data_IF_023151168771
#
_entry.id   IF_023151168771
#
_cell.length_a   1.000
_cell.length_b   1.000
_cell.length_c   1.000
_cell.angle_alpha   90.00
_cell.angle_beta   90.00
_cell.angle_gamma   90.00
#
_symmetry.space_group_name_H-M   'P 1'
#
loop_
_entity.id
_entity.type
_entity.pdbx_description
1 polymer ?
#
# COMPACT_ATOMS: atom_id res chain seq x y z
N UNK A 1 10.88 -19.87 -17.17
CA UNK A 1 10.59 -20.28 -15.65
C UNK A 1 9.68 -20.37 -15.12
N UNK A 2 8.83 -20.95 -14.38
CA UNK A 2 7.42 -21.33 -14.08
C UNK A 2 6.90 -20.01 -13.15
N UNK A 3 5.83 -19.09 -13.16
CA UNK A 3 5.36 -18.19 -11.98
C UNK A 3 4.75 -19.02 -11.31
N UNK A 4 5.02 -19.47 -9.90
CA UNK A 4 3.98 -20.44 -8.47
C UNK A 4 3.44 -19.46 -8.33
N UNK A 5 3.72 -18.49 -7.69
CA UNK A 5 2.97 -17.46 -6.58
C UNK A 5 3.10 -16.38 -7.33
N UNK A 6 1.59 -15.87 -6.84
CA UNK A 6 1.40 -13.96 -6.93
C UNK A 6 0.97 -13.79 -5.78
N UNK A 7 2.05 -13.01 -4.62
CA UNK A 7 1.51 -12.64 -3.42
C UNK A 7 1.29 -10.95 -3.57
N UNK A 8 -0.39 -11.01 -2.78
CA UNK A 8 -0.60 -9.71 -2.84
C UNK A 8 -0.73 -9.21 -1.08
N UNK A 9 0.31 -8.29 -1.09
CA UNK A 9 0.76 -7.57 -0.11
C UNK A 9 -0.75 -7.30 1.56
N UNK A 10 -1.50 -6.31 0.33
CA UNK A 10 -2.95 -5.98 1.49
C UNK A 10 -4.01 -5.62 0.76
N UNK A 11 -4.80 -5.03 1.12
CA UNK A 11 -6.54 -4.57 0.27
C UNK A 11 -6.36 -3.94 -0.26
N UNK A 12 -5.31 -2.64 -0.70
CA UNK A 12 -5.97 -1.90 -1.36
C UNK A 12 -5.80 -2.29 -3.05
N UNK A 13 -6.76 -1.96 -3.89
CA UNK A 13 -7.34 -2.33 -5.17
C UNK A 13 -6.21 -2.25 -6.23
N UNK A 14 -5.25 -1.52 -6.05
CA UNK A 14 -4.00 -1.03 -6.84
C UNK A 14 -2.89 -2.43 -6.93
N UNK A 15 -2.66 -2.88 -5.98
CA UNK A 15 -1.98 -4.53 -5.95
C UNK A 15 -2.94 -5.71 -6.03
N UNK A 16 -4.14 -6.16 -6.53
CA UNK A 16 -4.51 -6.78 -7.12
C UNK A 16 -5.46 -6.48 -8.60
N UNK A 17 -5.80 -5.66 -8.26
CA UNK A 17 -6.58 -5.70 -9.67
C UNK A 17 -6.27 -5.52 -10.95
N UNK A 18 -4.80 -5.86 -11.43
CA UNK A 18 -4.17 -6.61 -12.28
C UNK A 18 -3.97 -8.15 -12.62
N UNK A 19 -4.91 -8.67 -11.70
CA UNK A 19 -4.48 -10.01 -12.11
C UNK A 19 -5.32 -10.53 -12.89
N UNK A 20 -5.92 -9.96 -13.61
CA UNK A 20 -6.79 -10.71 -14.52
C UNK A 20 -6.08 -10.42 -15.84
N UNK A 21 -4.90 -9.63 -15.88
CA UNK A 21 -3.78 -9.27 -17.01
C UNK A 21 -2.57 -10.65 -16.55
N UNK A 22 -2.42 -10.51 -15.35
CA UNK A 22 -0.91 -11.79 -15.32
C UNK A 22 -1.63 -12.81 -15.06
N UNK A 23 -2.85 -13.47 -14.87
CA UNK A 23 -3.55 -14.27 -15.25
C UNK A 23 -3.77 -14.95 -16.35
N UNK A 24 -4.17 -13.79 -17.06
CA UNK A 24 -3.93 -14.41 -18.56
C UNK A 24 -2.67 -15.03 -19.13
N UNK A 25 -1.63 -14.89 -18.91
CA UNK A 25 -0.07 -15.41 -18.99
C UNK A 25 0.19 -16.32 -18.12
N UNK A 26 -0.59 -16.31 -16.84
CA UNK A 26 0.39 -17.33 -16.05
C UNK A 26 -0.75 -18.26 -15.29
N UNK A 27 -1.74 -18.67 -16.03
CA UNK A 27 -3.28 -19.53 -15.11
C UNK A 27 -3.18 -19.89 -14.53
N UNK A 28 -1.61 -20.84 -13.92
CA UNK A 28 -1.64 -21.94 -13.10
C UNK A 28 -0.84 -21.78 -11.66
N UNK A 29 -0.22 -19.69 -11.72
CA UNK A 29 0.34 -19.12 -10.66
C UNK A 29 -0.80 -19.22 -9.55
N UNK A 30 -0.61 -19.52 -8.20
CA UNK A 30 -0.97 -19.32 -7.14
C UNK A 30 -1.43 -17.93 -6.95
N UNK A 31 -2.65 -17.76 -6.57
CA UNK A 31 -2.63 -16.02 -6.06
C UNK A 31 -2.47 -16.04 -4.53
N UNK A 32 -2.11 -15.90 -3.58
CA UNK A 32 -2.10 -15.84 -2.20
C UNK A 32 -1.86 -14.74 -1.61
N UNK A 33 -2.36 -14.35 -0.29
CA UNK A 33 -2.03 -13.12 0.90
C UNK A 33 -1.73 -13.62 1.75
N UNK A 34 -1.32 -12.69 2.89
CA UNK A 34 -0.79 -13.76 4.38
C UNK A 34 -1.66 -13.04 5.48
N UNK A 35 -2.08 -14.63 6.34
CA UNK A 35 -3.81 -14.16 7.30
C UNK A 35 -4.60 -13.93 6.64
N UNK A 36 -5.00 -12.95 7.27
CA UNK A 36 -5.87 -12.38 7.71
C UNK A 36 -6.16 -10.65 6.17
N UNK A 37 -5.00 -10.78 5.89
CA UNK A 37 -5.08 -9.75 4.81
C UNK A 37 -5.73 -10.41 3.07
N UNK A 38 -5.85 -12.29 3.17
CA UNK A 38 -6.46 -12.91 2.33
C UNK A 38 -8.01 -12.62 2.66
N UNK A 39 -8.64 -12.48 4.19
CA UNK A 39 -9.46 -12.71 3.65
C UNK A 39 -10.37 -11.26 4.06
N UNK A 40 -9.96 -10.15 3.87
CA UNK A 40 -9.89 -8.82 3.77
C UNK A 40 -9.90 -8.42 2.29
N UNK A 41 -9.28 -9.08 1.66
CA UNK A 41 -9.00 -8.86 0.14
C UNK A 41 -10.12 -9.95 -0.59
N UNK A 42 -10.52 -10.92 -0.36
CA UNK A 42 -11.71 -11.74 -0.53
C UNK A 42 -13.13 -11.01 -0.61
N UNK A 43 -13.06 -10.40 0.99
CA UNK A 43 -14.31 -9.74 1.68
C UNK A 43 -15.07 -8.60 0.58
N UNK A 44 -13.73 -7.73 0.12
CA UNK A 44 -13.74 -6.43 -0.59
C UNK A 44 -13.60 -6.35 -2.02
N UNK A 45 -12.99 -7.73 -2.42
CA UNK A 45 -12.76 -7.51 -4.06
C UNK A 45 -14.27 -7.03 -4.82
N UNK A 46 -15.25 -7.57 -4.57
CA UNK A 46 -16.57 -7.05 -5.69
C UNK A 46 -16.44 -5.67 -5.68
N UNK A 47 -16.39 -5.20 -4.06
CA UNK A 47 -16.90 -3.58 -3.67
C UNK A 47 -15.72 -3.10 -4.52
N UNK A 48 -14.06 -3.30 -4.02
CA UNK A 48 -13.09 -2.93 -5.30
C UNK A 48 -13.47 -2.56 -6.96
N UNK A 49 -13.78 -3.69 -7.33
CA UNK A 49 -14.32 -3.91 -8.56
C UNK A 49 -15.77 -2.91 -9.04
N UNK A 50 -16.38 -2.70 -8.59
CA UNK A 50 -17.72 -1.83 -8.50
C UNK A 50 -17.10 -0.60 -8.67
N UNK A 51 -15.95 -0.32 -7.56
CA UNK A 51 -16.03 1.33 -7.21
C UNK A 51 -14.84 1.48 -7.79
N UNK A 52 -13.45 0.95 -8.51
CA UNK A 52 -12.72 1.54 -8.99
C UNK A 52 -12.45 0.68 -10.10
N UNK A 53 -13.16 -0.26 -10.50
CA UNK A 53 -13.21 -0.85 -12.17
C UNK A 53 -14.64 0.62 -12.59
N UNK A 54 -15.37 0.99 -12.27
CA UNK A 54 -16.16 1.75 -12.68
C UNK A 54 -15.83 3.18 -12.70
N UNK A 55 -15.43 3.88 -11.88
CA UNK A 55 -15.42 4.89 -11.61
C UNK A 55 -13.84 5.62 -11.76
N UNK A 56 -12.91 4.20 -11.87
CA UNK A 56 -11.59 5.24 -12.30
C UNK A 56 -11.47 4.35 -13.61
N UNK A 57 -10.86 2.99 -13.42
CA UNK A 57 -10.17 2.36 -14.81
C UNK A 57 -11.22 2.21 -16.16
N UNK A 58 -12.69 2.40 -15.81
CA UNK A 58 -13.61 2.41 -16.54
C UNK A 58 -13.49 0.92 -17.70
N UNK A 59 -13.12 1.34 -18.80
CA UNK A 59 -12.82 0.04 -20.43
C UNK A 59 -11.52 -0.46 -19.56
N UNK A 60 -10.99 -0.74 -19.24
CA UNK A 60 -9.92 -0.56 -18.94
C UNK A 60 -9.18 -1.64 -17.47
N UNK A 61 -10.76 -1.43 -16.79
CA UNK A 61 -10.82 -1.86 -15.74
C UNK A 61 -11.35 -3.37 -15.15
N UNK A 62 -10.54 -3.79 -14.03
CA UNK A 62 -10.86 -5.94 -13.79
C UNK A 62 -12.10 -5.72 -13.88
N UNK A 63 -12.58 -6.90 -14.22
CA UNK A 63 -13.86 -7.26 -14.68
C UNK A 63 -14.21 -8.95 -13.63
N UNK A 64 -12.78 -9.38 -13.48
CA UNK A 64 -12.92 -10.80 -13.19
C UNK A 64 -12.07 -11.05 -11.43
N UNK A 65 -13.15 -11.67 -10.31
CA UNK A 65 -12.71 -11.68 -9.13
C UNK A 65 -11.74 -12.88 -9.30
N UNK A 66 -10.36 -12.96 -8.66
CA UNK A 66 -10.04 -13.78 -8.11
C UNK A 66 -9.66 -14.44 -6.77
N UNK A 67 -9.67 -15.73 -6.69
CA UNK A 67 -9.99 -16.51 -5.18
C UNK A 67 -8.52 -16.28 -4.65
N UNK A 68 -7.91 -15.60 -3.24
CA UNK A 68 -7.17 -15.24 -2.50
C UNK A 68 -6.36 -16.23 -2.17
N UNK A 69 -5.46 -17.21 -2.25
CA UNK A 69 -5.81 -18.18 -1.04
C UNK A 69 -4.88 -17.57 0.09
N UNK A 70 -5.64 -18.13 1.54
CA UNK A 70 -4.79 -17.43 2.69
C UNK A 70 -3.47 -18.53 2.94
N UNK A 71 -2.46 -17.88 2.75
CA UNK A 71 -0.87 -18.07 3.67
C UNK A 71 -0.75 -18.16 4.90
N UNK A 72 -0.28 -19.21 5.54
CA UNK A 72 -0.49 -19.21 6.95
C UNK A 72 1.33 -19.22 7.73
N UNK A 73 2.11 -19.59 6.80
CA UNK A 73 2.94 -19.22 7.01
C UNK A 73 4.09 -18.15 7.19
N UNK A 74 5.41 -17.78 8.13
CA UNK A 74 5.66 -16.99 7.94
C UNK A 74 6.89 -16.69 6.79
N UNK A 75 6.75 -17.88 5.91
CA UNK A 75 7.89 -17.70 5.00
C UNK A 75 7.38 -18.40 4.00
N UNK A 76 8.01 -18.14 2.45
CA UNK A 76 7.78 -19.00 1.43
C UNK A 76 9.10 -19.56 0.83
N UNK A 77 9.09 -20.76 0.66
CA UNK A 77 10.27 -21.62 0.17
C UNK A 77 10.29 -21.78 -1.76
N UNK A 78 11.02 -20.80 -1.95
CA UNK A 78 11.24 -20.40 -3.45
C UNK A 78 12.52 -20.90 -4.01
N UNK A 79 12.53 -22.23 -4.49
CA UNK A 79 14.07 -23.09 -5.08
C UNK A 79 15.06 -22.83 -4.32
N UNK A 80 14.53 -23.66 -3.18
CA UNK A 80 15.79 -23.61 -1.82
C UNK A 80 16.32 -22.41 -0.73
N UNK A 81 15.42 -21.32 -1.90
CA UNK A 81 15.38 -19.84 -1.09
C UNK A 81 14.61 -19.72 -0.05
N UNK A 82 14.80 -19.24 1.05
CA UNK A 82 13.47 -18.87 1.91
C UNK A 82 13.26 -17.16 1.95
N UNK A 83 12.38 -16.87 1.89
CA UNK A 83 11.15 -15.27 1.61
C UNK A 83 10.55 -15.51 2.93
N UNK A 84 11.22 -14.41 3.82
CA UNK A 84 10.36 -14.27 5.06
C UNK A 84 9.43 -13.21 5.17
N UNK A 85 7.92 -13.66 5.70
CA UNK A 85 6.95 -12.79 5.40
C UNK A 85 7.24 -12.09 6.57
N UNK A 86 7.11 -10.60 6.84
CA UNK A 86 7.09 -9.65 7.27
C UNK A 86 5.52 -9.16 7.73
N UNK A 87 4.80 -9.46 8.70
CA UNK A 87 3.39 -9.12 8.84
C UNK A 87 2.64 -9.21 9.79
N UNK A 88 1.62 -8.72 10.34
CA UNK A 88 0.86 -7.69 9.76
C UNK A 88 1.32 -6.29 10.00
N UNK A 89 1.55 -5.56 9.25
CA UNK A 89 2.22 -4.40 9.86
C UNK A 89 1.35 -3.24 8.93
N UNK A 90 1.81 -2.10 9.78
CA UNK A 90 1.04 -1.21 9.77
C UNK A 90 1.84 -0.07 8.62
N UNK A 91 1.23 0.28 7.32
CA UNK A 91 1.73 1.49 6.59
C UNK A 91 0.73 2.20 6.24
N UNK A 92 0.29 2.39 5.06
CA UNK A 92 -0.19 3.38 4.25
C UNK A 92 -2.25 3.14 4.75
N UNK A 93 -2.17 2.14 4.87
CA UNK A 93 -2.92 1.07 5.81
C UNK A 93 -2.45 0.45 6.79
N UNK A 94 -3.55 -0.67 7.26
CA UNK A 94 -3.30 -2.02 8.24
C UNK A 94 -3.11 -3.33 7.77
N UNK A 95 -2.60 -4.09 8.36
CA UNK A 95 -2.71 -5.47 7.64
C UNK A 95 -1.90 -5.94 6.64
N UNK A 96 -0.67 -4.74 6.21
CA UNK A 96 0.33 -4.76 5.29
C UNK A 96 1.30 -6.42 5.67
N UNK A 97 1.65 -7.14 4.38
CA UNK A 97 2.77 -8.30 4.63
C UNK A 97 3.99 -7.23 3.66
N UNK A 98 4.96 -7.22 4.27
CA UNK A 98 6.46 -7.06 3.32
C UNK A 98 7.13 -8.41 3.42
N UNK A 99 8.12 -8.52 2.26
CA UNK A 99 8.93 -9.76 2.01
C UNK A 99 10.82 -9.42 2.08
N UNK A 100 10.52 -10.22 3.06
CA UNK A 100 12.52 -10.05 3.46
C UNK A 100 13.72 -11.20 2.78
N UNK A 101 14.19 -10.92 1.86
CA UNK A 101 15.05 -11.55 1.34
C UNK A 101 16.64 -11.67 2.07
N UNK A 102 16.78 -12.79 3.35
CA UNK A 102 17.49 -12.30 4.03
C UNK A 102 19.30 -11.94 3.59
N UNK A 103 19.48 -12.85 1.92
CA UNK A 103 20.74 -13.38 1.53
C UNK A 103 21.39 -11.82 0.99
N UNK A 104 19.97 -11.84 0.58
CA UNK A 104 20.66 -10.20 -0.65
C UNK A 104 20.44 -9.11 0.07
N UNK A 105 19.96 -9.37 1.12
CA UNK A 105 19.28 -8.02 2.15
C UNK A 105 18.37 -7.09 1.60
N UNK A 106 16.87 -7.73 0.79
CA UNK A 106 16.67 -7.31 0.18
C UNK A 106 14.99 -6.87 0.72
N UNK A 107 14.18 -5.84 0.51
CA UNK A 107 13.25 -5.70 1.61
C UNK A 107 11.94 -5.41 -0.10
N UNK A 108 11.22 -6.46 0.13
CA UNK A 108 9.77 -5.99 -0.80
C UNK A 108 9.02 -4.98 0.08
N UNK A 109 8.77 -4.04 0.69
CA UNK A 109 7.99 -3.19 1.63
C UNK A 109 6.77 -2.73 1.26
N UNK A 110 6.42 -2.83 -0.26
CA UNK A 110 5.17 -2.66 -0.40
C UNK A 110 4.64 -1.50 0.13
N UNK A 111 3.36 -0.98 0.48
CA UNK A 111 3.29 0.40 0.56
C UNK A 111 3.05 0.55 2.54
N UNK A 112 4.22 -0.28 3.01
CA UNK A 112 4.95 0.46 4.39
C UNK A 112 6.01 1.52 3.70
N UNK A 113 6.55 1.37 2.45
CA UNK A 113 7.05 2.66 2.00
C UNK A 113 6.98 3.04 0.78
N UNK A 114 7.40 5.06 0.67
CA UNK A 114 7.50 5.04 -0.85
C UNK A 114 8.50 5.71 -1.23
N UNK A 115 8.77 6.08 -2.91
CA UNK A 115 9.91 6.84 -2.79
C UNK A 115 9.81 7.28 -4.29
N UNK A 116 10.18 8.73 -3.83
CA UNK A 116 10.06 9.57 -4.67
C UNK A 116 8.80 10.09 -5.51
N UNK A 117 7.37 9.74 -4.85
CA UNK A 117 6.01 10.46 -5.06
C UNK A 117 5.47 10.60 -4.27
N UNK A 118 4.04 11.06 -4.00
CA UNK A 118 2.88 11.88 -2.59
C UNK A 118 2.83 10.36 -1.92
N UNK A 119 2.58 10.40 -1.25
CA UNK A 119 2.29 9.25 0.01
C UNK A 119 0.93 9.29 0.16
N UNK A 120 0.25 8.04 0.28
CA UNK A 120 -1.19 7.81 0.67
C UNK A 120 -1.55 7.92 2.01
N UNK A 121 -1.70 9.03 2.52
CA UNK A 121 -2.09 8.88 4.62
C UNK A 121 -3.64 8.86 4.47
N UNK A 122 -4.29 8.95 3.97
CA UNK A 122 -5.81 9.27 4.19
C UNK A 122 -6.09 8.29 5.02
N UNK A 123 -5.50 7.22 5.09
CA UNK A 123 -6.55 6.18 6.05
C UNK A 123 -5.51 5.78 7.66
N UNK A 124 -4.37 7.13 7.67
CA UNK A 124 -4.10 7.25 9.19
C UNK A 124 -4.92 8.30 9.66
N UNK A 125 -6.17 8.19 10.45
CA UNK A 125 -6.85 8.98 10.56
C UNK A 125 -7.14 8.95 12.13
N UNK A 126 -6.42 8.23 12.57
CA UNK A 126 -5.84 8.49 14.34
C UNK A 126 -4.13 8.72 14.69
N UNK A 127 -4.13 9.38 15.65
CA UNK A 127 -2.68 9.42 16.19
C UNK A 127 -1.89 8.08 16.54
N UNK A 128 -3.10 6.76 16.85
CA UNK A 128 -2.09 5.37 16.90
C UNK A 128 -1.88 4.90 16.00
N UNK A 129 -2.45 4.92 14.82
CA UNK A 129 -2.34 4.09 13.74
C UNK A 129 -1.37 5.18 13.06
N UNK A 130 -1.11 5.94 12.98
CA UNK A 130 0.11 7.09 12.73
C UNK A 130 1.12 6.53 13.06
N UNK A 131 1.30 6.35 14.69
CA UNK A 131 2.51 5.69 15.58
C UNK A 131 2.84 4.38 15.10
N UNK A 132 2.29 3.41 14.93
CA UNK A 132 2.06 2.22 14.54
C UNK A 132 2.91 2.13 12.82
N UNK A 133 2.73 3.02 12.31
CA UNK A 133 3.24 3.34 10.94
C UNK A 133 4.65 3.84 11.37
N UNK A 134 5.03 4.46 12.18
CA UNK A 134 6.46 5.06 12.32
C UNK A 134 7.11 3.95 13.19
N UNK A 135 6.43 3.04 14.05
CA UNK A 135 7.19 1.57 14.50
C UNK A 135 7.74 1.00 13.60
N UNK A 136 6.42 0.82 12.61
CA UNK A 136 6.73 -0.44 11.60
C UNK A 136 8.39 0.46 10.44
N UNK A 137 8.49 1.53 10.23
CA UNK A 137 9.88 2.36 9.49
C UNK A 137 10.64 1.67 10.82
N UNK A 138 10.55 1.85 11.44
CA UNK A 138 11.96 1.84 12.77
C UNK A 138 11.93 0.29 12.53
N UNK A 139 11.28 -0.50 12.50
CA UNK A 139 11.85 -2.23 12.13
C UNK A 139 12.35 -2.46 11.16
N UNK A 140 11.51 -1.64 9.61
CA UNK A 140 12.59 -1.75 8.73
C UNK A 140 13.99 -1.47 8.60
N UNK A 141 13.76 0.11 9.05
CA UNK A 141 15.49 0.12 9.05
C UNK A 141 16.55 -0.63 9.81
N UNK A 142 15.73 -1.50 10.79
CA UNK A 142 16.53 -1.98 12.03
C UNK A 142 16.87 -3.42 10.91
N UNK A 143 16.33 -3.98 10.26
CA UNK A 143 16.51 -4.84 8.82
C UNK A 143 18.31 -4.55 8.64
N UNK A 144 18.71 -3.16 8.24
CA UNK A 144 19.62 -2.82 7.73
C UNK A 144 19.25 -3.09 6.10
N UNK A 145 18.41 -3.12 5.33
CA UNK A 145 18.15 -3.62 3.82
C UNK A 145 19.54 -2.65 2.71
N UNK A 146 19.76 -3.38 2.25
CA UNK A 146 21.05 -3.04 0.74
C UNK A 146 19.99 -2.64 -0.49
N UNK A 147 18.46 -3.24 -0.17
CA UNK A 147 17.64 -2.73 -1.25
C UNK A 147 16.12 -2.43 -0.86
N UNK A 148 15.80 -1.71 -0.99
CA UNK A 148 14.29 -1.70 -0.82
C UNK A 148 13.25 -1.41 -1.88
N UNK A 149 12.30 -2.10 -2.08
CA UNK A 149 11.55 -2.25 -3.16
C UNK A 149 10.23 -1.46 -2.63
N UNK A 150 9.54 -0.31 -2.70
CA UNK A 150 8.80 0.27 -2.29
C UNK A 150 7.53 0.35 -3.31
N UNK A 151 6.32 0.07 -2.62
CA UNK A 151 4.82 0.22 -2.72
C UNK A 151 4.86 1.19 -4.24
N UNK A 152 5.06 2.08 -3.99
CA UNK A 152 4.79 3.29 -5.36
C UNK A 152 6.23 3.82 -5.15
N UNK A 153 6.48 4.47 -6.70
CA UNK A 153 7.95 5.42 -6.81
C UNK A 153 7.57 6.04 -8.10
N UNK A 154 8.54 6.82 -7.95
CA UNK A 154 8.73 8.06 -9.05
C UNK A 154 9.30 6.60 -10.35
N UNK A 155 8.96 7.27 -11.84
CA UNK A 155 9.61 6.14 -12.97
C UNK A 155 10.76 5.85 -12.80
N UNK A 156 11.80 6.83 -11.81
CA UNK A 156 13.38 6.49 -11.94
C UNK A 156 13.48 5.98 -10.48
N UNK A 157 12.50 4.55 -10.54
CA UNK A 157 12.99 3.29 -9.70
C UNK A 157 14.23 3.13 -9.18
N UNK A 158 14.78 4.22 -7.91
CA UNK A 158 15.55 3.77 -7.04
C UNK A 158 15.82 2.85 -6.12
N UNK A 159 16.42 1.61 -5.79
CA UNK A 159 15.93 0.65 -4.88
C UNK A 159 16.95 0.78 -3.62
N UNK A 160 16.95 2.40 -3.01
CA UNK A 160 17.83 2.47 -2.08
C UNK A 160 17.00 2.54 -0.37
N UNK A 161 17.72 1.93 0.22
CA UNK A 161 17.40 2.16 1.52
C UNK A 161 16.42 3.33 1.79
N UNK A 162 17.06 4.74 1.42
CA UNK A 162 16.84 6.09 1.84
C UNK A 162 15.24 5.61 1.73
N UNK A 163 14.31 5.33 0.39
CA UNK A 163 12.84 5.36 1.05
C UNK A 163 12.53 5.23 2.03
N UNK A 164 13.02 4.45 3.09
CA UNK A 164 12.26 4.30 4.20
C UNK A 164 12.65 5.62 5.03
N UNK A 165 13.89 6.56 5.01
CA UNK A 165 13.35 7.29 5.68
C UNK A 165 13.19 8.67 5.43
N UNK A 166 13.17 8.50 3.56
CA UNK A 166 11.66 9.39 2.85
C UNK A 166 10.68 9.49 3.08
N UNK A 167 9.86 8.35 2.76
CA UNK A 167 8.75 7.66 3.65
C UNK A 167 8.23 8.63 5.04
N UNK A 168 9.26 8.51 6.07
CA UNK A 168 9.26 9.09 7.49
C UNK A 168 9.22 10.39 7.55
N UNK A 169 9.93 11.09 6.71
CA UNK A 169 10.23 12.70 6.68
C UNK A 169 8.88 13.14 5.33
N UNK A 170 8.45 12.42 4.67
CA UNK A 170 7.02 12.94 4.04
C UNK A 170 5.93 12.90 4.66
N UNK A 171 6.09 11.84 5.19
CA UNK A 171 4.53 11.88 6.57
C UNK A 171 4.83 12.91 7.85
N UNK A 172 5.97 13.32 8.06
CA UNK A 172 6.40 14.43 9.34
C UNK A 172 6.05 15.47 8.90
N UNK A 173 6.14 15.86 7.62
CA UNK A 173 5.77 17.27 6.84
C UNK A 173 4.52 17.60 6.22
N UNK A 174 3.89 16.27 6.29
CA UNK A 174 2.60 16.48 5.89
C UNK A 174 1.61 16.42 6.82
N UNK A 175 2.19 15.94 8.21
CA UNK A 175 1.32 16.41 9.27
C UNK A 175 1.65 17.69 10.28
N UNK A 176 2.63 18.22 9.67
CA UNK A 176 2.99 19.72 10.40
C UNK A 176 2.13 20.76 9.59
N UNK A 177 2.46 20.37 8.13
CA UNK A 177 1.39 21.19 7.42
C UNK A 177 0.25 21.18 7.16
N UNK A 178 -0.20 19.65 8.22
CA UNK A 178 -1.52 19.42 7.76
C UNK A 178 -2.56 20.78 9.05
N UNK A 179 -1.29 20.47 9.95
CA UNK A 179 -2.12 21.15 11.16
C UNK A 179 -1.93 22.89 10.69
N UNK A 180 -1.29 23.12 9.83
CA UNK A 180 -0.72 24.97 9.50
C UNK A 180 -1.80 25.34 8.63
N UNK A 181 -1.89 24.29 7.78
CA UNK A 181 -3.10 24.57 6.79
C UNK A 181 -5.02 25.04 7.13
N UNK A 182 -5.24 25.82 6.40
CA UNK A 182 -6.72 26.18 6.74
C UNK A 182 -7.71 25.19 5.90
N UNK A 183 -7.13 24.55 4.82
CA UNK A 183 -8.38 23.58 3.88
C UNK A 183 -7.09 22.63 3.30
N UNK A 184 -8.10 22.11 2.67
CA UNK A 184 -7.05 21.08 1.96
C UNK A 184 -6.29 21.43 0.81
N UNK A 185 -6.95 22.59 0.14
CA UNK A 185 -5.83 23.23 -1.14
C UNK A 185 -5.14 24.15 -1.03
N UNK A 186 -4.90 24.85 0.40
CA UNK A 186 -3.27 25.08 0.90
C UNK A 186 -2.59 23.98 1.26
N UNK A 187 -2.97 23.01 2.04
CA UNK A 187 -2.26 21.97 2.16
C UNK A 187 -1.51 21.22 1.11
N UNK A 188 -2.71 21.00 0.05
CA UNK A 188 -1.45 20.61 -1.56
C UNK A 188 -0.81 21.42 -1.89
N UNK A 189 -1.05 22.65 -2.10
CA UNK A 189 -0.11 23.76 -2.79
C UNK A 189 0.83 24.04 -1.67
N UNK A 190 1.37 23.62 -0.40
CA UNK A 190 2.29 23.76 0.23
C UNK A 190 2.80 22.55 0.32
N UNK A 191 2.34 21.05 0.10
CA UNK A 191 3.03 19.93 -0.32
C UNK A 191 3.58 19.79 -1.71
N UNK A 192 2.59 20.65 -2.49
CA UNK A 192 3.68 20.55 -3.73
C UNK A 192 4.76 21.74 -4.15
N UNK A 193 4.97 22.51 -2.97
CA UNK A 193 6.39 23.14 -3.08
C UNK A 193 7.38 22.02 -1.92
N UNK A 194 7.37 21.86 -0.94
CA UNK A 194 8.08 21.07 -0.48
C UNK A 194 8.47 19.97 -1.28
N UNK A 195 7.54 19.47 -2.15
CA UNK A 195 7.77 18.24 -3.35
C UNK A 195 7.44 18.40 -4.39
N UNK A 196 8.25 19.03 -5.58
CA UNK A 196 7.58 19.56 -6.49
C UNK A 196 7.90 18.48 -7.53
N UNK A 197 6.45 18.21 -8.63
CA UNK A 197 6.93 17.30 -9.59
C UNK A 197 6.61 15.63 -9.30
N UNK A 198 6.58 15.39 -7.86
CA UNK A 198 6.37 14.69 -7.55
C UNK A 198 4.67 13.69 -8.19
N UNK A 199 4.79 12.57 -8.57
CA UNK A 199 4.13 11.28 -9.18
C UNK A 199 3.27 11.02 -8.28
N UNK A 200 1.81 10.97 -8.49
CA UNK A 200 0.67 9.89 -7.56
C UNK A 200 -0.13 11.16 -7.23
N UNK A 201 -0.54 12.14 -7.98
CA UNK A 201 -1.03 13.05 -7.04
C UNK A 201 -2.45 12.80 -6.09
N UNK A 202 -2.86 11.73 -7.03
CA UNK A 202 -4.25 11.27 -6.36
C UNK A 202 -3.49 11.16 -4.52
N UNK A 203 -2.74 10.24 -3.96
CA UNK A 203 -2.26 10.00 -2.14
C UNK A 203 -2.36 11.89 -2.26
N UNK A 204 -1.90 12.97 -3.13
CA UNK A 204 -1.87 13.94 -1.56
C UNK A 204 -3.40 14.35 -1.82
N UNK A 205 -4.08 14.14 -2.98
CA UNK A 205 -5.20 15.06 -3.01
C UNK A 205 -6.14 14.39 -2.09
N UNK A 206 -6.30 13.22 -2.22
CA UNK A 206 -7.59 12.60 -1.28
C UNK A 206 -7.04 12.76 0.11
N UNK A 207 -5.43 11.84 0.52
CA UNK A 207 -5.69 12.49 2.30
C UNK A 207 -5.30 14.12 2.24
N UNK A 208 -5.22 14.96 1.89
CA UNK A 208 -6.00 16.16 2.36
C UNK A 208 -6.99 16.56 2.44
N UNK A 209 -8.21 16.31 1.60
CA UNK A 209 -9.56 16.36 1.17
C UNK A 209 -10.14 15.39 2.70
N UNK A 210 -9.74 14.19 3.35
CA UNK A 210 -9.80 13.21 4.04
C UNK A 210 -9.36 13.87 5.76
N UNK A 211 -8.71 14.32 5.91
CA UNK A 211 -7.93 14.49 7.22
C UNK A 211 -7.86 15.99 7.31
N UNK A 212 -8.40 17.01 6.42
CA UNK A 212 -8.29 18.33 6.61
C UNK A 212 -9.54 18.82 6.58
N UNK A 213 -10.24 18.15 5.33
CA UNK A 213 -11.85 18.88 4.71
C UNK A 213 -12.86 17.93 5.57
N UNK A 214 -12.50 17.15 5.50
CA UNK A 214 -13.22 15.66 6.47
C UNK A 214 -13.95 14.93 5.50
N UNK A 215 -13.74 14.85 4.23
CA UNK A 215 -13.93 14.41 3.28
C UNK A 215 -14.52 12.34 3.44
N UNK A 216 -15.56 12.46 3.09
CA UNK A 216 -15.54 10.57 2.96
C UNK A 216 -15.33 10.30 2.40
N UNK A 217 -14.69 9.66 2.16
CA UNK A 217 -13.70 8.42 0.88
C UNK A 217 -13.46 6.90 1.64
N UNK A 218 -13.88 5.99 1.05
CA UNK A 218 -14.92 5.85 0.07
C UNK A 218 -16.10 6.33 0.27
N UNK A 219 -17.09 6.63 -0.21
CA UNK A 219 -18.10 7.59 0.10
C UNK A 219 -19.36 6.51 0.52
N UNK A 220 -19.59 5.42 0.19
CA UNK A 220 -20.50 4.18 0.08
C UNK A 220 -19.86 2.99 0.46
N UNK A 221 -18.96 2.73 1.80
CA UNK A 221 -18.14 1.59 2.03
C UNK A 221 -19.61 0.54 2.46
N UNK A 222 -19.75 -0.30 1.82
CA UNK A 222 -20.73 -0.75 2.27
C UNK A 222 -21.16 -1.20 4.26
N UNK A 223 -21.90 -1.27 4.69
CA UNK A 223 -22.03 -1.74 6.54
C UNK A 223 -21.22 -2.64 6.86
N UNK A 224 -21.17 -3.77 6.27
CA UNK A 224 -20.74 -5.13 5.96
C UNK A 224 -19.33 -5.10 6.20
N UNK A 225 -18.41 -4.25 5.02
CA UNK A 225 -17.46 -3.95 4.99
C UNK A 225 -16.93 -2.71 5.57
N UNK A 226 -17.37 -1.95 6.52
CA UNK A 226 -16.85 -0.77 7.06
C UNK A 226 -15.93 -1.10 8.06
N UNK A 227 -15.15 -2.44 8.65
CA UNK A 227 -14.39 -2.68 9.26
C UNK A 227 -13.20 -2.40 8.46
N UNK A 228 -12.88 -3.47 7.31
CA UNK A 228 -11.78 -3.36 6.23
C UNK A 228 -11.18 -1.80 6.01
N UNK A 229 -12.28 -0.54 6.41
CA UNK A 229 -12.13 0.77 6.24
C UNK A 229 -11.46 1.30 7.06
N UNK A 230 -9.65 1.80 7.13
CA UNK A 230 -8.82 2.76 8.74
C UNK A 230 -9.81 3.48 8.83
N UNK A 231 -10.40 3.64 9.84
CA UNK A 231 -10.88 4.86 10.66
C UNK A 231 -12.29 4.88 10.64
N UNK A 232 -12.74 3.89 10.15
CA UNK A 232 -14.20 3.58 10.17
C UNK A 232 -14.71 3.55 11.67
#
# INVERSE_FOLDING_TARGET
RELKYIFITHLHPDHYLGLEVIKSYYPDARVIAYQKAADDINDAYDFKIDYWGNTVLKSNGANIKFSVEKWQQDEITLEGEQIKILGLLCGDCTDIAALWLEKSRTLIASDLVFADCHVWIADMRTPEILKNWFKTLDTLEALEPLRVIPGHSSAALTLHPCAISFTLQYINDFIRELKRSKDAAQLVATMDRLYPDYPIRICLEYSAKILKDRYVWPGDWPLSLRHLASGY
#
